data_IF_630625459929
#
_entry.id   IF_630625459929
#
_cell.length_a   1.000
_cell.length_b   1.000
_cell.length_c   1.000
_cell.angle_alpha   90.00
_cell.angle_beta   90.00
_cell.angle_gamma   90.00
#
_symmetry.space_group_name_H-M   'P 1'
#
loop_
_entity.id
_entity.type
_entity.pdbx_description
1 polymer ?
#
# COMPACT_ATOMS: atom_id res chain seq x y z
N UNK A 1 -0.34 -21.44 -3.28
CA UNK A 1 -0.09 -21.73 -3.81
C UNK A 1 1.12 -23.00 -4.02
N UNK A 2 0.72 -23.99 -4.48
CA UNK A 2 1.95 -25.04 -4.05
C UNK A 2 2.75 -24.88 -4.71
N UNK A 3 4.43 -24.22 -4.48
CA UNK A 3 5.77 -24.50 -5.09
C UNK A 3 5.63 -25.16 -5.73
N UNK A 4 5.82 -25.89 -7.05
CA UNK A 4 6.35 -26.67 -7.71
C UNK A 4 7.87 -26.92 -7.52
N UNK A 5 8.65 -27.90 -7.72
CA UNK A 5 10.00 -27.75 -7.88
C UNK A 5 10.30 -27.40 -9.06
N UNK A 6 10.73 -26.31 -9.67
CA UNK A 6 11.49 -25.79 -11.02
C UNK A 6 12.20 -26.99 -11.66
N UNK A 7 11.92 -27.15 -12.68
CA UNK A 7 12.96 -28.08 -13.44
C UNK A 7 14.11 -28.00 -14.58
N UNK A 8 13.85 -27.09 -15.32
CA UNK A 8 14.31 -26.36 -16.22
C UNK A 8 14.90 -24.51 -15.30
N UNK A 9 14.28 -23.78 -16.05
CA UNK A 9 15.12 -22.38 -15.59
C UNK A 9 14.40 -21.66 -14.65
N UNK A 10 15.55 -21.58 -13.84
CA UNK A 10 14.72 -21.02 -12.33
C UNK A 10 14.98 -19.44 -12.14
N UNK A 11 15.85 -18.59 -13.12
CA UNK A 11 15.68 -16.98 -13.21
C UNK A 11 13.98 -16.89 -13.58
N UNK A 12 13.77 -17.62 -14.74
CA UNK A 12 11.96 -17.50 -15.70
C UNK A 12 11.18 -17.94 -14.79
N UNK A 13 11.01 -18.94 -13.87
CA UNK A 13 10.34 -19.17 -12.66
C UNK A 13 9.94 -18.56 -11.87
N UNK A 14 11.18 -17.33 -11.18
CA UNK A 14 11.54 -16.32 -10.15
C UNK A 14 10.40 -15.16 -10.47
N UNK A 15 10.84 -15.11 -12.07
CA UNK A 15 10.33 -13.44 -12.65
C UNK A 15 9.08 -13.42 -12.93
N UNK A 16 8.04 -15.22 -13.03
CA UNK A 16 6.89 -14.82 -13.25
C UNK A 16 5.93 -15.23 -11.50
N UNK A 17 6.48 -15.11 -10.64
CA UNK A 17 6.46 -15.01 -9.03
C UNK A 17 5.83 -13.62 -8.87
N UNK A 18 4.93 -13.12 -7.76
CA UNK A 18 4.22 -12.00 -7.60
C UNK A 18 5.42 -11.39 -6.93
N UNK A 19 6.40 -11.50 -6.50
CA UNK A 19 7.92 -10.54 -6.06
C UNK A 19 8.48 -9.78 -7.24
N UNK A 20 8.18 -10.47 -8.37
CA UNK A 20 8.25 -9.29 -9.77
C UNK A 20 7.24 -8.70 -10.16
N UNK A 21 6.13 -8.37 -9.92
CA UNK A 21 5.16 -8.06 -10.78
C UNK A 21 5.38 -6.88 -11.24
N UNK A 22 4.50 -6.55 -11.94
CA UNK A 22 4.89 -4.78 -12.19
C UNK A 22 3.87 -4.14 -10.92
N UNK A 23 5.06 -3.36 -10.03
CA UNK A 23 4.53 -2.21 -9.51
C UNK A 23 4.03 -1.00 -9.96
N UNK A 24 2.64 -0.29 -10.17
CA UNK A 24 2.02 1.47 -10.23
C UNK A 24 1.86 2.00 -8.82
N UNK A 25 2.66 3.08 -9.38
CA UNK A 25 3.24 4.14 -8.56
C UNK A 25 1.54 5.60 -8.69
N UNK A 26 1.10 5.31 -7.04
CA UNK A 26 -0.06 6.51 -7.64
C UNK A 26 0.26 7.62 -8.29
N UNK A 27 0.06 8.30 -8.86
CA UNK A 27 0.21 9.91 -9.42
C UNK A 27 -0.20 10.63 -8.09
N UNK A 28 0.82 11.88 -8.32
CA UNK A 28 0.39 12.68 -7.46
C UNK A 28 -0.59 13.87 -7.49
N UNK A 29 -0.92 13.77 -9.14
CA UNK A 29 -1.83 14.55 -9.82
C UNK A 29 -2.36 14.13 -10.69
N UNK A 30 -3.68 14.59 -11.36
CA UNK A 30 -3.95 13.83 -12.15
C UNK A 30 -5.42 12.88 -11.83
N UNK A 31 -5.40 12.31 -13.26
CA UNK A 31 -6.41 11.14 -13.00
C UNK A 31 -5.83 9.79 -12.21
N UNK A 32 -6.40 8.75 -11.37
CA UNK A 32 -6.40 8.54 -10.09
C UNK A 32 -5.33 9.10 -8.56
N UNK A 33 -5.36 10.56 -9.17
CA UNK A 33 -4.62 10.96 -7.41
C UNK A 33 -5.57 11.39 -6.75
N UNK A 34 -6.65 11.71 -6.86
CA UNK A 34 -7.10 11.97 -5.36
C UNK A 34 -7.89 10.94 -4.21
N UNK A 35 -7.71 11.37 -3.39
CA UNK A 35 -7.57 10.57 -2.11
C UNK A 35 -8.78 11.36 -1.06
N UNK A 36 -9.17 10.72 -0.48
CA UNK A 36 -10.50 10.83 0.35
C UNK A 36 -9.89 11.28 1.76
N UNK A 37 -8.60 11.16 2.20
CA UNK A 37 -7.63 11.65 3.41
C UNK A 37 -5.85 11.95 2.96
N UNK A 38 -5.82 13.11 2.96
CA UNK A 38 -4.70 13.17 2.89
C UNK A 38 -3.50 12.77 4.15
N UNK A 39 -2.36 12.49 3.64
CA UNK A 39 -1.24 11.79 4.88
C UNK A 39 -1.21 12.53 6.52
N UNK A 40 -1.67 13.60 6.40
CA UNK A 40 -1.64 14.65 7.63
C UNK A 40 -3.36 14.44 8.35
N UNK A 41 -4.61 13.87 8.01
CA UNK A 41 -5.55 14.22 8.23
C UNK A 41 -5.45 13.33 9.82
N UNK A 42 -5.07 12.66 9.77
CA UNK A 42 -4.53 11.83 11.63
C UNK A 42 -4.00 12.90 12.54
N UNK A 43 -2.84 13.75 12.05
CA UNK A 43 -2.30 14.90 13.09
C UNK A 43 -3.39 15.34 14.31
N UNK A 44 -4.37 16.04 13.75
CA UNK A 44 -5.64 16.44 14.80
C UNK A 44 -6.22 15.75 15.58
N UNK A 45 -6.69 14.13 15.50
CA UNK A 45 -6.76 13.29 16.24
C UNK A 45 -6.53 13.14 17.87
N UNK A 46 -4.74 14.14 18.16
CA UNK A 46 -4.56 14.04 18.94
C UNK A 46 -5.20 15.42 19.83
N UNK A 47 -5.89 16.92 19.18
CA UNK A 47 -5.95 17.67 20.15
C UNK A 47 -7.76 17.45 20.64
N UNK A 48 -8.50 16.94 19.88
CA UNK A 48 -9.86 16.14 20.44
C UNK A 48 -10.13 15.41 21.58
N UNK A 49 -9.34 14.78 22.12
CA UNK A 49 -9.29 13.96 23.59
C UNK A 49 -8.96 14.74 24.66
N UNK A 50 -8.85 15.93 24.80
CA UNK A 50 -8.62 17.02 25.80
C UNK A 50 -9.70 17.81 26.39
N UNK A 51 -11.07 17.66 25.82
CA UNK A 51 -12.54 18.42 26.00
C UNK A 51 -13.22 17.28 26.22
N UNK A 52 -13.60 16.28 26.57
CA UNK A 52 -14.54 15.22 26.53
C UNK A 52 -14.79 14.81 28.43
N UNK A 53 -15.21 15.58 28.87
CA UNK A 53 -15.32 15.23 30.68
C UNK A 53 -14.79 16.18 31.64
N UNK A 54 -15.79 17.50 31.80
CA UNK A 54 -16.34 17.98 32.95
C UNK A 54 -18.00 17.39 33.01
N UNK A 55 -18.03 17.11 34.20
CA UNK A 55 -18.70 16.36 34.95
C UNK A 55 -20.16 17.30 35.19
#
# INVERSE_FOLDING_TARGET
MKKHSIRDNALQAQLRTPMFKMQQQSPKKGKGSYSRKGRNSLKSHKVLRGYRQVA
#
